data_IF_486776607488
#
_entry.id   IF_486776607488
#
_cell.length_a   1.000
_cell.length_b   1.000
_cell.length_c   1.000
_cell.angle_alpha   90.00
_cell.angle_beta   90.00
_cell.angle_gamma   90.00
#
_symmetry.space_group_name_H-M   'P 1'
#
loop_
_entity.id
_entity.type
_entity.pdbx_description
1 polymer ?
#
# COMPACT_ATOMS: atom_id res chain seq x y z
N UNK A 1 -14.53 -8.37 -17.08
CA UNK A 1 -15.34 -7.63 -16.16
C UNK A 1 -14.70 -8.78 -14.87
N UNK A 2 -14.05 -8.01 -14.14
CA UNK A 2 -13.55 -8.46 -13.01
C UNK A 2 -14.71 -8.73 -11.43
N UNK A 3 -15.95 -8.56 -12.04
CA UNK A 3 -17.05 -8.35 -10.82
C UNK A 3 -18.41 -8.05 -11.50
N UNK A 4 -18.81 -9.92 -11.12
CA UNK A 4 -20.48 -9.34 -11.40
C UNK A 4 -21.03 -9.04 -10.24
N UNK A 5 -21.64 -7.82 -10.38
CA UNK A 5 -22.34 -7.39 -9.38
C UNK A 5 -22.35 -6.30 -8.86
N UNK A 6 -20.74 -5.57 -8.75
CA UNK A 6 -20.42 -4.14 -8.49
C UNK A 6 -21.37 -3.25 -9.54
N UNK A 7 -20.92 -2.24 -9.03
CA UNK A 7 -21.20 -0.31 -9.93
C UNK A 7 -20.27 -0.57 -10.66
N UNK A 8 -20.73 -0.42 -11.88
CA UNK A 8 -20.05 -0.12 -12.74
C UNK A 8 -18.60 1.03 -12.52
N UNK A 9 -17.79 0.69 -12.52
CA UNK A 9 -16.67 1.44 -11.88
C UNK A 9 -16.14 2.11 -13.41
N UNK A 10 -15.88 3.61 -13.30
CA UNK A 10 -15.90 4.77 -14.30
C UNK A 10 -14.55 4.22 -14.96
N UNK A 11 -14.45 4.32 -16.36
CA UNK A 11 -13.11 3.63 -16.99
C UNK A 11 -12.30 2.10 -16.47
N UNK A 12 -13.06 1.29 -15.84
CA UNK A 12 -12.88 0.13 -15.33
C UNK A 12 -11.90 -0.85 -16.33
N UNK A 13 -12.35 -1.06 -17.81
CA UNK A 13 -12.33 -1.09 -18.77
C UNK A 13 -10.87 -1.02 -19.69
N UNK A 14 -10.52 -0.28 -19.29
CA UNK A 14 -9.28 0.54 -19.92
C UNK A 14 -7.93 1.18 -18.54
N UNK A 15 -6.43 0.66 -19.20
CA UNK A 15 -5.41 0.62 -18.44
C UNK A 15 -4.85 2.04 -18.09
N UNK A 16 -5.61 2.95 -19.18
CA UNK A 16 -4.72 4.40 -20.24
C UNK A 16 -4.53 4.86 -18.94
N UNK A 17 -5.38 5.89 -18.08
CA UNK A 17 -4.51 6.51 -17.35
C UNK A 17 -3.90 5.95 -15.90
N UNK A 18 -3.69 4.77 -15.72
CA UNK A 18 -2.89 4.08 -14.54
C UNK A 18 -1.43 4.18 -15.50
N UNK A 19 -1.25 3.57 -16.96
CA UNK A 19 -0.19 3.44 -17.09
C UNK A 19 0.25 4.86 -17.95
N UNK A 20 -0.66 5.63 -17.93
CA UNK A 20 0.30 7.11 -18.06
C UNK A 20 1.23 7.59 -16.56
N UNK A 21 0.42 7.34 -15.57
CA UNK A 21 0.81 7.57 -14.29
C UNK A 21 2.51 6.89 -14.52
N UNK A 22 2.07 5.19 -14.58
CA UNK A 22 3.51 4.77 -14.96
C UNK A 22 4.86 5.51 -15.70
N UNK A 23 4.29 5.93 -16.85
CA UNK A 23 5.11 6.26 -17.81
C UNK A 23 5.62 7.91 -17.65
N UNK A 24 4.17 8.21 -16.88
CA UNK A 24 4.82 9.63 -16.00
C UNK A 24 6.33 9.23 -15.31
N UNK A 25 6.20 8.54 -13.73
CA UNK A 25 7.25 8.15 -13.21
C UNK A 25 8.45 7.22 -13.79
N UNK A 26 8.18 6.97 -14.39
CA UNK A 26 9.41 6.15 -15.19
C UNK A 26 10.18 7.60 -15.55
N UNK A 27 9.49 8.15 -16.65
CA UNK A 27 10.48 8.97 -17.37
C UNK A 27 11.16 10.10 -16.86
N UNK A 28 10.91 10.25 -15.02
CA UNK A 28 11.25 10.85 -14.12
C UNK A 28 12.39 10.42 -13.45
N UNK A 29 12.59 9.08 -13.80
CA UNK A 29 13.30 7.77 -13.07
C UNK A 29 12.89 7.75 -11.42
N UNK A 30 11.91 7.86 -10.98
CA UNK A 30 11.21 7.64 -9.63
C UNK A 30 10.97 6.45 -9.53
N UNK A 31 11.25 6.03 -8.44
CA UNK A 31 11.12 4.98 -8.10
C UNK A 31 9.51 4.38 -7.84
N UNK A 32 8.96 3.02 -8.75
CA UNK A 32 7.80 2.69 -8.92
C UNK A 32 7.51 1.55 -8.36
N UNK A 33 6.31 1.12 -7.31
CA UNK A 33 5.80 0.00 -6.89
C UNK A 33 4.43 0.15 -7.00
N UNK A 34 4.06 -1.03 -8.47
CA UNK A 34 2.70 -0.90 -8.82
C UNK A 34 2.11 -2.49 -8.85
N UNK A 35 1.00 -2.39 -8.30
CA UNK A 35 0.34 -3.96 -8.72
C UNK A 35 -0.19 -3.78 -9.70
N UNK A 36 -0.61 -5.41 -9.92
CA UNK A 36 -1.06 -5.20 -11.12
C UNK A 36 -1.60 -7.16 -11.51
N UNK A 37 -2.82 -7.19 -12.62
CA UNK A 37 -2.89 -8.43 -12.53
C UNK A 37 -2.32 -9.15 -13.37
N UNK A 38 -1.86 -11.01 -13.96
CA UNK A 38 -1.17 -11.17 -14.29
C UNK A 38 -1.04 -11.28 -15.90
N UNK A 39 -3.01 -10.74 -15.89
CA UNK A 39 -3.48 -10.66 -16.89
C UNK A 39 -3.11 -9.46 -18.14
N UNK A 40 -3.14 -8.55 -16.87
CA UNK A 40 -3.72 -6.24 -17.52
C UNK A 40 -1.87 -5.98 -16.64
N UNK A 41 -0.82 -6.62 -17.20
CA UNK A 41 0.49 -5.64 -16.76
C UNK A 41 0.58 -4.20 -17.43
N UNK A 42 1.82 -3.58 -16.72
CA UNK A 42 1.68 -2.05 -16.57
C UNK A 42 3.18 -2.73 -17.72
N UNK A 43 2.88 -1.92 -18.95
CA UNK A 43 3.89 -1.48 -19.79
C UNK A 43 4.99 -0.87 -19.17
N UNK A 44 6.50 -1.02 -19.79
CA UNK A 44 7.43 -0.60 -19.60
C UNK A 44 8.80 -1.53 -18.74
N UNK A 45 10.07 -0.89 -18.36
CA UNK A 45 10.91 -2.03 -17.72
C UNK A 45 10.84 -1.63 -16.62
N UNK A 46 10.53 -3.13 -16.06
CA UNK A 46 10.52 -3.71 -14.55
C UNK A 46 11.95 -4.13 -14.23
N UNK A 47 12.53 -3.65 -13.02
CA UNK A 47 13.56 -4.23 -12.50
C UNK A 47 12.94 -5.65 -11.79
N UNK A 48 12.52 -5.68 -10.78
CA UNK A 48 12.01 -7.08 -9.96
C UNK A 48 10.25 -7.15 -10.48
N UNK A 49 9.30 -8.34 -10.20
CA UNK A 49 8.42 -9.03 -10.39
C UNK A 49 8.49 -9.65 -8.79
N UNK A 50 7.58 -9.02 -8.10
CA UNK A 50 6.88 -9.93 -6.53
C UNK A 50 5.37 -10.37 -7.11
N UNK A 51 5.39 -11.31 -6.61
CA UNK A 51 3.82 -12.08 -5.96
C UNK A 51 3.74 -12.07 -4.58
N UNK A 52 2.49 -11.46 -4.59
CA UNK A 52 1.50 -10.80 -3.37
C UNK A 52 0.19 -12.14 -2.89
N UNK A 53 0.93 -13.31 -2.22
CA UNK A 53 -0.19 -14.44 -1.65
C UNK A 53 -0.81 -13.60 -0.62
N UNK A 54 -2.14 -13.29 -1.03
CA UNK A 54 -3.59 -12.85 -0.29
C UNK A 54 -4.02 -13.73 0.81
N UNK A 55 -3.37 -15.39 0.71
CA UNK A 55 -4.31 -16.13 1.59
C UNK A 55 -5.55 -16.76 0.93
N UNK A 56 -5.62 -17.68 1.86
CA UNK A 56 -6.48 -18.86 1.28
C UNK A 56 -8.03 -18.30 1.19
N UNK A 57 -8.57 -17.03 2.18
CA UNK A 57 -9.52 -17.31 2.52
C UNK A 57 -10.27 -16.00 1.52
N UNK A 58 -9.75 -15.59 0.68
CA UNK A 58 -9.85 -14.11 -0.15
C UNK A 58 -9.71 -15.20 -1.73
N UNK A 59 -11.07 -13.98 -2.69
CA UNK A 59 -11.20 -14.89 -3.84
C UNK A 59 -12.10 -15.43 -4.09
N UNK A 60 -13.57 -14.93 -4.15
CA UNK A 60 -14.95 -15.43 -4.02
C UNK A 60 -15.23 -14.58 -5.53
N UNK A 61 -14.74 -15.49 -6.78
CA UNK A 61 -15.05 -15.15 -7.94
C UNK A 61 -14.09 -15.78 -8.64
N UNK A 62 -14.50 -15.75 -10.03
CA UNK A 62 -14.32 -16.72 -11.13
C UNK A 62 -14.85 -18.30 -11.49
N UNK A 63 -14.77 -18.74 -12.40
CA UNK A 63 -14.79 -20.32 -12.14
C UNK A 63 -14.21 -21.14 -11.55
N UNK A 64 -14.95 -21.44 -10.71
CA UNK A 64 -14.65 -22.39 -9.52
C UNK A 64 -14.62 -23.87 -9.50
N UNK A 65 -15.10 -24.27 -11.38
CA UNK A 65 -14.90 -25.41 -11.64
C UNK A 65 -13.91 -25.88 -12.19
N UNK A 66 -13.27 -24.98 -12.90
CA UNK A 66 -12.26 -25.12 -13.73
C UNK A 66 -10.84 -24.67 -13.32
N UNK A 67 -10.86 -23.85 -12.86
CA UNK A 67 -9.96 -22.94 -12.18
C UNK A 67 -9.20 -22.85 -10.90
N UNK A 68 -7.78 -22.69 -10.91
CA UNK A 68 -7.60 -22.96 -9.20
C UNK A 68 -7.63 -21.05 -8.88
N UNK A 69 -7.97 -21.41 -7.32
CA UNK A 69 -8.11 -19.97 -6.77
C UNK A 69 -7.38 -19.08 -6.95
N UNK A 70 -7.10 -17.61 -7.10
CA UNK A 70 -6.46 -17.11 -7.10
C UNK A 70 -6.36 -15.93 -6.04
N UNK A 71 -5.52 -16.48 -4.87
CA UNK A 71 -5.05 -16.39 -4.16
C UNK A 71 -3.34 -15.24 -4.51
N UNK A 72 -3.11 -15.00 -5.46
CA UNK A 72 -2.11 -13.80 -5.33
C UNK A 72 -2.34 -12.83 -6.13
N UNK A 73 -1.86 -11.71 -6.23
CA UNK A 73 -1.75 -10.46 -7.46
C UNK A 73 0.02 -10.30 -7.88
N UNK A 74 0.21 -9.80 -8.69
CA UNK A 74 1.76 -9.36 -9.31
C UNK A 74 2.21 -7.71 -8.38
N UNK A 75 3.27 -7.92 -8.17
CA UNK A 75 3.89 -5.83 -7.95
C UNK A 75 5.14 -6.03 -8.92
N UNK A 76 5.13 -4.61 -9.87
CA UNK A 76 5.93 -4.76 -10.35
C UNK A 76 7.38 -3.17 -9.73
N UNK A 77 7.80 -3.64 -9.70
CA UNK A 77 9.35 -2.84 -9.02
C UNK A 77 10.42 -2.25 -9.69
N UNK A 78 10.50 -0.84 -9.95
CA UNK A 78 11.56 -0.25 -10.51
C UNK A 78 11.78 1.44 -10.38
N UNK A 79 13.15 1.46 -11.14
CA UNK A 79 13.88 2.69 -9.86
C UNK A 79 14.00 2.71 -8.71
N UNK A 80 13.79 1.85 -7.97
CA UNK A 80 14.28 2.08 -6.29
C UNK A 80 15.41 1.80 -5.95
N UNK A 81 15.80 2.60 -5.40
CA UNK A 81 16.86 3.00 -4.77
C UNK A 81 17.49 1.78 -3.68
N UNK A 82 18.63 1.19 -3.31
CA UNK A 82 19.58 0.53 -2.36
C UNK A 82 18.09 -0.05 -1.54
N UNK A 83 17.87 -1.35 -1.23
CA UNK A 83 16.69 -1.86 -0.69
C UNK A 83 17.40 -1.34 0.94
N UNK A 84 16.58 -1.05 1.85
CA UNK A 84 16.67 -0.80 3.46
C UNK A 84 16.60 -2.44 3.55
N UNK A 85 17.44 -2.48 4.42
CA UNK A 85 18.66 -3.91 5.24
C UNK A 85 18.57 -4.67 3.80
N UNK A 86 18.35 -6.20 4.07
CA UNK A 86 18.64 -7.23 3.42
C UNK A 86 17.89 -7.43 2.38
N UNK A 87 18.15 -8.28 1.32
CA UNK A 87 17.42 -9.03 0.02
C UNK A 87 16.27 -10.13 1.07
N UNK A 88 14.98 -10.19 0.76
CA UNK A 88 13.90 -10.67 0.82
C UNK A 88 13.39 -11.39 -0.24
N UNK A 89 12.40 -12.62 -0.03
CA UNK A 89 11.86 -13.45 -1.09
C UNK A 89 10.90 -12.12 -1.94
N UNK A 90 11.03 -12.92 -2.87
CA UNK A 90 10.13 -12.67 -3.89
C UNK A 90 8.47 -12.91 -3.80
N UNK A 91 7.74 -13.89 -2.88
CA UNK A 91 6.72 -13.97 -2.65
C UNK A 91 6.32 -13.72 -1.44
N UNK A 92 5.38 -12.57 -1.34
CA UNK A 92 5.28 -11.61 -0.21
C UNK A 92 3.79 -12.52 0.71
N UNK A 93 3.67 -12.38 1.65
CA UNK A 93 2.75 -13.27 2.29
C UNK A 93 1.77 -12.49 3.08
N UNK A 94 1.18 -11.82 2.88
CA UNK A 94 0.49 -10.94 3.78
C UNK A 94 -1.25 -11.16 3.64
N UNK A 95 -1.65 -11.76 4.10
CA UNK A 95 -3.49 -12.13 4.04
C UNK A 95 -4.33 -10.46 3.63
N UNK A 96 -5.03 -10.88 2.65
CA UNK A 96 -6.32 -9.73 2.00
C UNK A 96 -6.81 -9.32 3.15
N UNK A 97 -7.67 -8.34 3.55
CA UNK A 97 -8.33 -7.33 4.42
C UNK A 97 -9.92 -8.24 3.69
N UNK A 98 -10.50 -8.72 4.65
CA UNK A 98 -11.60 -9.54 4.39
C UNK A 98 -12.63 -10.30 5.57
N UNK A 99 -13.81 -9.11 5.38
CA UNK A 99 -14.57 -8.47 4.73
C UNK A 99 -13.70 -7.13 5.17
N UNK A 100 -13.33 -5.99 3.96
CA UNK A 100 -12.53 -4.65 4.65
C UNK A 100 -13.76 -3.81 5.05
N UNK A 101 -13.32 -3.53 6.39
CA UNK A 101 -13.70 -2.40 7.06
C UNK A 101 -14.65 -1.11 6.66
N UNK A 102 -13.61 -0.86 5.28
CA UNK A 102 -13.85 0.43 4.94
C UNK A 102 -15.14 0.07 3.89
N UNK A 103 -15.03 -1.27 3.82
CA UNK A 103 -16.22 -1.64 2.71
C UNK A 103 -15.60 -1.55 0.89
N UNK A 104 -14.52 -1.11 1.12
CA UNK A 104 -13.60 -0.88 -0.14
C UNK A 104 -13.39 -2.21 -0.85
N UNK A 105 -13.75 -2.57 -1.89
CA UNK A 105 -13.41 -4.07 -2.48
C UNK A 105 -12.52 -4.42 -3.27
N UNK A 106 -11.31 -3.18 -2.95
CA UNK A 106 -9.59 -3.66 -3.59
C UNK A 106 -9.05 -3.23 -2.19
N UNK A 107 -9.74 -2.64 -0.91
CA UNK A 107 -8.42 -2.69 -0.30
C UNK A 107 -7.33 -3.88 0.50
N UNK A 108 -6.04 -2.71 0.39
CA UNK A 108 -4.45 -3.60 0.83
C UNK A 108 -4.37 -3.65 1.80
N UNK A 109 -4.02 -4.54 2.22
CA UNK A 109 -3.77 -4.67 3.60
C UNK A 109 -2.47 -3.98 4.37
N UNK A 110 -2.58 -2.83 5.08
CA UNK A 110 -1.50 -1.73 6.00
C UNK A 110 -0.47 -2.38 5.71
N UNK A 111 -0.16 -3.78 6.55
CA UNK A 111 1.50 -4.28 6.73
C UNK A 111 2.36 -4.34 5.67
N UNK A 112 1.20 -4.63 4.38
CA UNK A 112 1.94 -4.94 3.29
C UNK A 112 2.51 -3.14 2.24
N UNK A 113 1.77 -2.59 2.44
CA UNK A 113 1.91 -1.61 2.06
C UNK A 113 3.42 -0.70 3.49
N UNK A 114 3.33 -0.74 4.40
CA UNK A 114 4.08 -0.15 4.93
C UNK A 114 5.49 -0.99 4.72
N UNK A 115 5.73 -2.75 4.53
CA UNK A 115 6.63 -3.51 3.93
C UNK A 115 7.48 -2.87 3.18
N UNK A 116 6.48 -2.64 2.22
CA UNK A 116 6.95 -2.24 0.42
C UNK A 116 7.82 -0.71 0.83
N UNK A 117 6.81 0.05 1.14
CA UNK A 117 7.49 1.20 0.83
C UNK A 117 8.39 1.75 2.52
N UNK A 118 8.67 0.89 3.29
CA UNK A 118 10.11 0.76 4.25
C UNK A 118 11.29 0.37 3.32
N UNK A 119 11.21 -0.72 2.46
CA UNK A 119 11.96 -1.21 2.03
C UNK A 119 12.30 -0.30 0.91
N UNK A 120 11.93 0.19 0.33
CA UNK A 120 12.07 1.31 -1.27
C UNK A 120 12.43 2.84 -0.67
N UNK A 121 11.91 3.44 -0.04
CA UNK A 121 11.79 4.18 0.62
C UNK A 121 12.46 4.95 2.15
N UNK A 122 13.01 5.71 2.19
CA UNK A 122 13.93 6.73 3.58
C UNK A 122 12.49 7.47 4.65
N UNK A 123 12.92 7.67 5.70
CA UNK A 123 11.76 8.42 6.62
C UNK A 123 11.80 9.89 5.71
N UNK A 124 11.07 10.73 5.90
CA UNK A 124 10.85 12.08 5.52
C UNK A 124 10.57 12.16 3.87
N UNK A 125 10.82 11.34 3.43
CA UNK A 125 10.64 10.88 1.36
C UNK A 125 8.98 11.00 1.56
N UNK A 126 8.65 11.50 0.25
CA UNK A 126 7.35 11.62 -0.16
C UNK A 126 6.85 10.22 -0.85
N UNK A 127 5.39 9.74 -0.33
CA UNK A 127 5.11 8.90 -1.25
C UNK A 127 3.77 9.47 -2.19
N UNK A 128 3.75 9.07 -3.48
CA UNK A 128 2.85 9.45 -3.95
C UNK A 128 1.72 8.54 -4.74
N UNK A 129 0.59 8.38 -4.18
CA UNK A 129 -0.40 7.19 -4.50
C UNK A 129 -1.43 7.94 -5.19
N UNK A 130 -1.44 7.66 -6.84
CA UNK A 130 -2.25 8.38 -7.40
C UNK A 130 -3.62 8.00 -7.44
N UNK A 131 -3.84 6.62 -6.72
CA UNK A 131 -5.41 5.84 -6.72
C UNK A 131 -5.37 5.12 -5.46
N UNK A 132 -5.64 6.37 -4.30
CA UNK A 132 -6.05 6.03 -2.89
C UNK A 132 -6.42 4.67 -2.41
N UNK A 133 -8.15 4.50 -3.31
CA UNK A 133 -9.04 3.63 -2.54
C UNK A 133 -9.56 4.06 -1.43
N UNK A 134 -9.22 3.39 -0.53
CA UNK A 134 -9.55 2.94 0.78
C UNK A 134 -8.17 3.66 1.76
N UNK A 135 -7.08 4.61 0.92
CA UNK A 135 -6.32 5.05 1.74
C UNK A 135 -5.16 4.57 2.35
N UNK A 136 -5.08 2.77 2.22
CA UNK A 136 -3.68 2.07 3.01
C UNK A 136 -2.78 2.52 2.71
N UNK A 137 -2.29 3.02 1.56
CA UNK A 137 -0.95 3.85 1.39
C UNK A 137 -0.82 4.86 1.90
N UNK A 138 -1.66 5.85 2.01
CA UNK A 138 -1.48 6.87 2.93
C UNK A 138 -1.34 6.56 4.38
N UNK A 139 -1.59 5.33 5.11
CA UNK A 139 -2.06 5.13 6.78
C UNK A 139 -0.58 4.62 6.94
N UNK A 140 0.03 3.69 5.27
CA UNK A 140 1.22 3.40 5.81
C UNK A 140 2.72 4.07 5.82
N UNK A 141 2.22 4.85 4.85
CA UNK A 141 2.59 6.22 4.40
C UNK A 141 3.46 6.80 6.13
N UNK A 142 2.16 6.94 6.64
CA UNK A 142 2.03 8.22 7.78
C UNK A 142 2.69 7.20 8.63
N UNK A 143 2.19 5.62 9.43
CA UNK A 143 2.92 5.05 9.94
C UNK A 143 4.44 4.88 9.84
N UNK A 144 5.09 5.03 9.08
CA UNK A 144 6.12 4.79 8.63
C UNK A 144 7.29 5.81 8.56
N UNK A 145 6.58 7.07 8.60
CA UNK A 145 7.20 8.45 9.24
C UNK A 145 7.35 9.04 7.27
N UNK A 146 6.44 8.74 6.63
CA UNK A 146 6.64 9.22 5.01
C UNK A 146 5.53 10.58 4.94
N UNK A 147 6.21 11.27 3.98
CA UNK A 147 5.00 12.36 3.70
C UNK A 147 3.91 11.70 2.77
N UNK A 148 2.78 11.67 2.77
CA UNK A 148 1.86 11.32 1.53
C UNK A 148 1.11 12.34 0.41
N UNK A 149 1.46 12.56 -0.50
CA UNK A 149 0.15 13.03 -1.57
C UNK A 149 -0.68 11.80 -2.03
N UNK A 150 -1.95 11.90 -2.09
CA UNK A 150 -2.42 11.15 -2.46
C UNK A 150 -4.20 11.59 -3.12
N UNK A 151 -4.14 11.40 -4.50
CA UNK A 151 -5.18 11.68 -5.25
C UNK A 151 -6.59 10.24 -5.12
N UNK A 152 -7.38 10.81 -5.35
CA UNK A 152 -9.08 9.84 -5.34
C UNK A 152 -10.13 10.38 -5.86
N UNK A 153 -10.84 9.80 -7.00
CA UNK A 153 -11.48 10.36 -7.74
C UNK A 153 -13.11 10.34 -7.35
N UNK A 154 -13.41 9.71 -6.73
CA UNK A 154 -14.59 9.51 -5.71
C UNK A 154 -14.71 10.02 -4.17
N UNK A 155 -15.63 11.03 -4.27
CA UNK A 155 -15.33 12.04 -3.34
C UNK A 155 -15.89 11.61 -1.91
N UNK A 156 -16.27 10.72 -1.86
CA UNK A 156 -16.66 9.08 -0.65
C UNK A 156 -15.09 9.01 -0.08
N UNK A 157 -14.62 8.20 -1.35
CA UNK A 157 -13.46 8.06 -0.88
C UNK A 157 -12.30 8.82 -0.33
N UNK A 158 -12.40 10.15 -1.05
CA UNK A 158 -11.67 11.24 -0.60
C UNK A 158 -12.18 11.69 0.70
N UNK A 159 -12.80 11.74 1.07
CA UNK A 159 -13.53 11.85 2.35
C UNK A 159 -13.26 11.06 3.59
N UNK A 160 -13.50 9.72 2.98
CA UNK A 160 -12.98 8.35 4.25
C UNK A 160 -11.43 8.61 4.56
N UNK A 161 -10.69 8.98 3.52
CA UNK A 161 -9.47 8.58 3.39
C UNK A 161 -8.52 9.83 3.71
N UNK A 162 -9.55 11.28 4.46
CA UNK A 162 -9.07 12.20 5.29
C UNK A 162 -9.20 12.03 6.04
N UNK A 163 -10.42 11.08 6.91
CA UNK A 163 -10.57 10.73 8.23
C UNK A 163 -9.54 9.87 8.74
N UNK A 164 -9.40 9.09 7.77
CA UNK A 164 -8.04 8.05 8.11
C UNK A 164 -6.57 8.68 8.15
N UNK A 165 -6.69 9.98 7.50
CA UNK A 165 -5.13 10.46 7.74
C UNK A 165 -5.45 11.75 9.17
N UNK A 166 -6.10 12.17 9.55
CA UNK A 166 -6.75 12.92 10.60
C UNK A 166 -6.12 11.73 11.47
N UNK A 167 -7.33 10.81 11.78
CA UNK A 167 -6.84 9.58 12.98
C UNK A 167 -5.72 9.10 13.12
N UNK A 168 -4.90 8.70 12.05
CA UNK A 168 -3.59 8.32 12.08
C UNK A 168 -2.52 9.32 12.47
N UNK A 169 -2.68 10.60 12.15
CA UNK A 169 -1.69 11.87 12.48
C UNK A 169 -1.80 12.08 14.33
N UNK A 170 -3.06 11.94 14.60
CA UNK A 170 -3.56 12.50 15.80
C UNK A 170 -3.08 11.04 16.48
N UNK A 171 -3.14 10.03 16.27
CA UNK A 171 -2.41 9.17 16.91
C UNK A 171 -0.98 9.04 17.12
N UNK A 172 -0.28 9.59 16.42
CA UNK A 172 1.18 9.59 16.72
C UNK A 172 1.38 10.76 17.88
N UNK A 173 0.39 11.90 17.48
CA UNK A 173 0.19 13.05 18.24
C UNK A 173 0.38 12.54 19.86
N UNK A 174 0.21 11.63 20.25
CA UNK A 174 -0.63 11.17 21.50
C UNK A 174 0.89 11.34 22.17
N UNK A 175 0.62 12.11 23.76
CA UNK A 175 1.88 12.97 24.46
C UNK A 175 2.13 10.94 25.03
N UNK A 176 3.21 10.65 24.81
CA UNK A 176 3.74 9.88 25.59
C UNK A 176 4.27 11.16 26.75
N UNK A 177 3.74 10.84 27.62
CA UNK A 177 4.37 11.68 28.79
C UNK A 177 5.58 10.90 29.14
N UNK A 178 6.75 12.88 29.24
CA UNK A 178 8.00 12.19 28.81
C UNK A 178 8.29 11.80 30.33
N UNK A 179 9.32 10.47 30.09
CA UNK A 179 9.46 9.41 30.73
C UNK A 179 9.92 9.94 32.05
N UNK A 180 9.16 10.59 33.42
CA UNK A 180 9.64 11.13 34.30
C UNK A 180 10.99 10.58 34.88
N UNK A 181 11.92 11.75 34.85
CA UNK A 181 13.10 11.19 35.54
C UNK A 181 13.26 11.08 36.77
N UNK A 182 13.82 9.73 36.93
CA UNK A 182 13.72 9.36 38.44
C UNK A 182 15.04 10.05 39.00
N UNK A 183 14.31 10.60 39.81
CA UNK A 183 15.65 11.40 40.74
C UNK A 183 16.35 10.47 42.04
N UNK A 184 17.60 10.22 40.79
CA UNK A 184 18.67 9.19 41.74
C UNK A 184 18.74 10.08 42.88
N UNK A 185 18.67 9.43 43.62
CA UNK A 185 18.76 9.40 44.94
C UNK A 185 20.20 9.27 45.55
N UNK A 186 20.61 10.18 46.18
CA UNK A 186 21.97 10.23 45.86
C UNK A 186 22.55 8.57 46.35
N UNK A 187 24.11 8.64 46.08
CA UNK A 187 24.76 7.30 46.42
C UNK A 187 24.69 7.24 48.02
N UNK A 188 23.86 5.99 48.08
CA UNK A 188 24.47 5.07 49.72
C UNK A 188 25.85 4.88 49.78
N UNK A 189 26.60 5.51 49.46
CA UNK A 189 28.13 5.28 49.82
C UNK A 189 28.72 7.09 50.30
N UNK A 190 28.26 7.58 51.13
CA UNK A 190 29.55 8.91 51.79
C UNK A 190 29.62 8.30 53.65
#
# INVERSE_FOLDING_TARGET
MLFRGAAEIANDDSLEVGQSVVDWAMSRELCVVAFCSPWKQWAGNWRNWLAWDKGGHVGIGGDRATCWKRTWEMIGVTHNPPLNGGRDEGVLRFNAVSPPPSGHAAEKPIPLMEYLIEKVSSRDDVIFEPFAGSGSTVVAAITTGRQCIACEIDENWCLYVADRCDRELDQKRLPFDEPKRVETQGSLFD
#
